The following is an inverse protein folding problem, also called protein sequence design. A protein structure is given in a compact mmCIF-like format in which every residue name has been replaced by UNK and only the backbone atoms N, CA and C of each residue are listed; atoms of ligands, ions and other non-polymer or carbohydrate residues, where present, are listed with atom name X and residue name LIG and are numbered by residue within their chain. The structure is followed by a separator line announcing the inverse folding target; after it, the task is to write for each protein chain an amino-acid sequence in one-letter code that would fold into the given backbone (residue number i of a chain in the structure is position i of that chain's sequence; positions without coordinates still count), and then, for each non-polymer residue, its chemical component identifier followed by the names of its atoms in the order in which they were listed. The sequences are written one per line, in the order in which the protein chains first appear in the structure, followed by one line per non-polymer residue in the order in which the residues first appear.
data_IF_454849178398
#
_entry.id   IF_454849178398
#
_cell.length_a   1.000
_cell.length_b   1.000
_cell.length_c   1.000
_cell.angle_alpha   90.00
_cell.angle_beta   90.00
_cell.angle_gamma   90.00
#
_symmetry.space_group_name_H-M   'P 1'
#
loop_
_entity.id
_entity.type
_entity.pdbx_description
1 polymer ?
#
# COMPACT_ATOMS: atom_id res chain seq x y z
N UNK A 1 17.82 -11.05 -10.72
CA UNK A 1 16.58 -12.01 -10.24
C UNK A 1 16.59 -12.88 -11.15
N UNK A 2 16.52 -12.70 -12.71
CA UNK A 2 16.46 -13.76 -13.40
C UNK A 2 17.41 -14.21 -13.93
N UNK A 3 19.21 -13.29 -13.82
CA UNK A 3 20.04 -14.08 -13.51
C UNK A 3 20.41 -15.40 -13.18
N UNK A 4 19.83 -15.34 -11.47
CA UNK A 4 19.84 -15.97 -10.42
C UNK A 4 18.89 -17.36 -10.73
N UNK A 5 17.07 -17.34 -11.29
CA UNK A 5 16.57 -18.13 -11.61
C UNK A 5 16.45 -19.06 -13.21
N UNK A 6 17.50 -18.08 -13.70
CA UNK A 6 17.55 -18.58 -15.28
C UNK A 6 16.34 -18.19 -15.98
N UNK A 7 15.10 -17.50 -15.77
CA UNK A 7 14.23 -17.31 -16.12
C UNK A 7 14.25 -16.24 -16.37
N UNK A 8 13.05 -15.70 -17.94
CA UNK A 8 12.88 -14.27 -17.94
C UNK A 8 11.57 -13.80 -16.54
N UNK A 9 11.62 -12.79 -16.36
CA UNK A 9 10.56 -12.33 -15.49
C UNK A 9 9.59 -11.68 -16.49
N UNK A 10 8.15 -11.86 -15.31
CA UNK A 10 6.80 -10.77 -15.99
C UNK A 10 7.64 -9.61 -16.54
N UNK A 11 7.00 -8.94 -17.28
CA UNK A 11 7.21 -7.42 -17.82
C UNK A 11 6.73 -6.95 -17.17
N UNK A 12 5.91 -7.13 -15.97
CA UNK A 12 5.10 -6.36 -14.55
C UNK A 12 5.88 -6.72 -13.87
N UNK A 13 6.39 -7.35 -13.66
CA UNK A 13 7.52 -7.67 -12.33
C UNK A 13 7.53 -6.88 -11.60
N UNK A 14 7.63 -6.57 -10.36
CA UNK A 14 7.78 -5.42 -9.33
C UNK A 14 7.40 -3.97 -9.73
N UNK A 15 6.49 -4.04 -10.61
CA UNK A 15 5.22 -2.68 -10.45
C UNK A 15 4.83 -2.19 -9.22
N UNK A 16 3.62 -1.61 -9.38
CA UNK A 16 3.45 -1.64 -8.12
C UNK A 16 2.04 -2.77 -8.21
N UNK A 17 1.29 -2.80 -9.52
CA UNK A 17 0.17 -3.90 -9.32
C UNK A 17 0.66 -5.23 -9.03
N UNK A 18 1.54 -5.58 -9.92
CA UNK A 18 2.32 -6.68 -9.28
C UNK A 18 2.15 -7.24 -7.72
N UNK A 19 2.89 -6.00 -6.99
CA UNK A 19 3.00 -6.43 -5.82
C UNK A 19 1.92 -6.27 -4.73
N UNK A 20 0.38 -5.29 -5.51
CA UNK A 20 -0.74 -5.60 -4.59
C UNK A 20 -1.60 -6.82 -4.98
N UNK A 21 -1.48 -7.49 -6.08
CA UNK A 21 -1.98 -8.46 -6.58
C UNK A 21 -1.47 -9.76 -5.85
N UNK A 22 -0.22 -9.70 -5.33
CA UNK A 22 1.04 -10.84 -4.44
C UNK A 22 0.67 -10.35 -3.10
N UNK A 23 -0.41 -9.31 -3.12
CA UNK A 23 -0.44 -8.58 -1.44
C UNK A 23 0.55 -8.27 -0.49
N UNK A 24 1.77 -7.52 -1.37
CA UNK A 24 2.54 -6.57 -0.53
C UNK A 24 2.33 -5.07 -0.13
N UNK A 25 1.64 -5.03 -1.14
CA UNK A 25 1.36 -3.63 -0.98
C UNK A 25 -0.46 -4.06 -1.19
N UNK A 26 -0.70 -2.93 -0.03
CA UNK A 26 -2.33 -2.57 0.46
C UNK A 26 -3.15 -1.88 -0.75
N UNK A 27 -2.79 -0.76 -1.36
CA UNK A 27 -3.47 -0.07 -1.89
C UNK A 27 -2.13 0.68 -3.19
N UNK A 28 -2.53 0.79 -4.27
CA UNK A 28 -1.69 1.72 -5.53
C UNK A 28 -2.77 2.62 -5.66
N UNK A 29 -2.38 4.00 -5.51
CA UNK A 29 -2.94 5.28 -6.06
C UNK A 29 -2.40 6.33 -6.56
N UNK A 30 -3.28 7.15 -7.39
CA UNK A 30 -3.23 8.29 -8.24
C UNK A 30 -2.48 9.18 -7.21
N UNK A 31 -1.31 9.77 -7.96
CA UNK A 31 -0.37 11.00 -7.50
C UNK A 31 -1.64 11.85 -7.05
N UNK A 32 -2.36 12.39 -7.70
CA UNK A 32 -3.68 13.57 -7.27
C UNK A 32 -4.04 13.18 -5.97
N UNK A 33 -4.57 11.73 -5.67
CA UNK A 33 -5.40 11.07 -4.42
C UNK A 33 -4.61 11.08 -3.12
N UNK A 34 -3.41 10.99 -3.52
CA UNK A 34 -2.22 10.61 -2.36
C UNK A 34 -2.66 11.41 -1.28
N UNK A 35 -3.25 12.81 -1.00
CA UNK A 35 -2.90 13.94 0.00
C UNK A 35 -4.23 12.94 0.85
N UNK A 36 -5.81 13.02 -0.11
CA UNK A 36 -6.60 12.24 0.60
C UNK A 36 -6.80 11.15 1.09
N UNK A 37 -5.87 10.17 0.31
CA UNK A 37 -5.75 8.90 1.04
C UNK A 37 -4.73 8.46 2.51
N UNK A 38 -3.93 9.30 2.04
CA UNK A 38 -2.98 9.66 3.17
C UNK A 38 -3.77 10.20 4.74
N UNK A 39 -4.47 11.20 4.41
CA UNK A 39 -5.14 11.95 5.55
C UNK A 39 -6.07 10.85 5.93
N UNK A 40 -6.50 10.15 5.65
CA UNK A 40 -7.89 8.70 5.56
C UNK A 40 -7.16 8.17 6.46
N UNK A 41 -5.36 7.26 6.22
CA UNK A 41 -5.15 6.16 7.10
C UNK A 41 -4.03 7.32 8.40
N UNK A 42 -3.79 8.22 7.85
CA UNK A 42 -3.47 8.67 9.48
C UNK A 42 -4.57 8.98 9.96
N UNK A 43 -5.79 9.77 9.73
CA UNK A 43 -6.85 9.39 10.85
C UNK A 43 -7.55 8.63 11.50
N UNK A 44 -7.47 7.34 10.79
CA UNK A 44 -7.69 5.74 11.44
C UNK A 44 -6.33 5.82 12.10
N UNK A 45 -5.19 6.13 12.28
CA UNK A 45 -4.38 5.22 12.65
C UNK A 45 -3.70 6.03 13.64
N UNK A 46 -3.86 7.61 13.60
CA UNK A 46 -3.68 8.93 14.73
C UNK A 46 -4.79 9.57 15.18
N UNK A 47 -5.74 9.11 14.86
CA UNK A 47 -7.20 8.74 16.28
C UNK A 47 -6.70 8.51 17.67
N UNK A 48 -6.04 9.12 18.15
CA UNK A 48 -6.13 9.07 19.83
C UNK A 48 -7.58 8.85 20.10
N UNK A 49 -7.89 7.54 20.40
CA UNK A 49 -9.25 7.21 21.00
C UNK A 49 -8.87 8.26 21.96
N UNK A 50 -9.90 9.32 22.50
CA UNK A 50 -10.63 9.71 23.50
C UNK A 50 -11.91 8.61 23.76
N UNK A 51 -11.30 7.60 24.45
CA UNK A 51 -12.12 6.64 24.13
C UNK A 51 -11.62 6.11 25.43
N UNK A 52 -11.73 6.71 26.60
CA UNK A 52 -11.86 6.44 27.76
C UNK A 52 -11.99 7.18 28.60
N UNK A 53 -13.29 8.49 28.01
CA UNK A 53 -14.00 9.38 28.66
C UNK A 53 -15.58 9.72 28.39
N UNK A 54 -16.15 8.16 28.11
CA UNK A 54 -17.55 8.41 28.59
C UNK A 54 -18.32 6.99 28.49
N UNK A 55 -18.14 6.14 29.78
CA UNK A 55 -19.18 5.41 30.48
C UNK A 55 -18.38 5.19 31.83
#
# INVERSE_FOLDING_TARGET
IEETVREKLPDDFQTAEYLQEHGMVDSVVGRAEQPAFLARILGFLMERREATKAA
#
